data_IF_321097368926
#
_entry.id   IF_321097368926
#
_cell.length_a   1.000
_cell.length_b   1.000
_cell.length_c   1.000
_cell.angle_alpha   90.00
_cell.angle_beta   90.00
_cell.angle_gamma   90.00
#
_symmetry.space_group_name_H-M   'P 1'
#
loop_
_entity.id
_entity.type
_entity.pdbx_description
1 polymer ?
#
# COMPACT_ATOMS: atom_id res chain seq x y z
N UNK A 1 -16.53 12.41 17.36
CA UNK A 1 -15.24 11.99 17.13
C UNK A 1 -16.07 12.45 15.27
N UNK A 2 -14.80 12.72 13.89
CA UNK A 2 -15.11 13.29 12.91
C UNK A 2 -14.51 11.94 12.04
N UNK A 3 -15.71 11.54 11.36
CA UNK A 3 -15.39 10.65 9.95
C UNK A 3 -15.06 11.36 8.95
N UNK A 4 -14.12 11.32 7.85
CA UNK A 4 -13.86 11.70 6.44
C UNK A 4 -14.45 10.85 5.54
N UNK A 5 -15.06 10.33 4.71
CA UNK A 5 -15.76 10.19 3.80
C UNK A 5 -15.40 11.00 2.32
N UNK A 6 -14.98 9.39 0.83
CA UNK A 6 -14.41 10.23 -0.12
C UNK A 6 -15.44 9.30 -1.07
N UNK A 7 -15.69 9.17 -2.01
CA UNK A 7 -16.45 8.17 -3.02
C UNK A 7 -15.57 8.39 -4.14
N UNK A 8 -14.50 9.47 -4.26
CA UNK A 8 -13.40 9.33 -5.37
C UNK A 8 -12.06 8.24 -5.23
N UNK A 9 -12.00 7.38 -6.07
CA UNK A 9 -11.06 6.21 -5.93
C UNK A 9 -9.81 6.28 -6.23
N UNK A 10 -9.27 7.56 -6.00
CA UNK A 10 -7.69 8.22 -6.57
C UNK A 10 -6.67 8.64 -5.45
N UNK A 11 -5.81 8.53 -6.55
CA UNK A 11 -4.58 8.59 -5.54
C UNK A 11 -4.65 10.02 -4.53
N UNK A 12 -4.91 11.45 -5.66
CA UNK A 12 -5.35 12.78 -4.98
C UNK A 12 -6.21 12.73 -4.15
N UNK A 13 -7.07 11.94 -4.06
CA UNK A 13 -8.37 12.09 -2.99
C UNK A 13 -7.54 11.42 -1.80
N UNK A 14 -7.01 10.23 -1.48
CA UNK A 14 -6.26 9.61 -0.60
C UNK A 14 -5.58 10.50 -0.02
N UNK A 15 -4.69 11.26 -0.81
CA UNK A 15 -4.02 12.35 -0.19
C UNK A 15 -4.86 13.06 0.51
N UNK A 16 -5.60 13.41 0.13
CA UNK A 16 -6.92 14.52 0.61
C UNK A 16 -7.05 14.09 1.84
N UNK A 17 -7.79 13.32 1.74
CA UNK A 17 -8.51 12.45 3.20
C UNK A 17 -7.48 12.52 4.44
N UNK A 18 -6.04 11.91 4.01
CA UNK A 18 -4.88 11.81 4.78
C UNK A 18 -4.77 13.09 5.96
N UNK A 19 -4.38 14.30 4.67
CA UNK A 19 -4.44 15.41 5.46
C UNK A 19 -5.51 15.69 6.31
N UNK A 20 -6.57 15.58 5.88
CA UNK A 20 -8.04 16.29 7.12
C UNK A 20 -7.75 15.37 8.45
N UNK A 21 -6.74 14.19 8.61
CA UNK A 21 -6.54 13.82 9.61
C UNK A 21 -5.86 14.60 10.89
N UNK A 22 -4.84 15.65 10.12
CA UNK A 22 -3.89 15.96 11.00
C UNK A 22 -3.00 15.54 11.90
N UNK A 23 -2.68 14.53 10.95
CA UNK A 23 -1.51 13.67 11.88
C UNK A 23 -0.16 13.87 11.05
N UNK A 24 0.57 14.47 11.55
CA UNK A 24 2.67 14.49 11.30
C UNK A 24 3.14 13.08 11.89
N UNK A 25 3.41 12.18 11.27
CA UNK A 25 4.14 11.54 10.83
C UNK A 25 5.67 11.61 10.93
N UNK A 26 6.42 11.23 12.13
CA UNK A 26 8.00 11.26 12.02
C UNK A 26 8.95 9.84 12.06
N UNK A 27 9.86 10.21 11.20
CA UNK A 27 10.85 8.95 11.27
C UNK A 27 10.23 8.50 10.08
N UNK A 28 10.98 6.97 10.67
CA UNK A 28 10.61 6.11 9.06
C UNK A 28 9.14 5.42 9.30
N UNK A 29 8.53 5.79 8.12
CA UNK A 29 7.03 5.26 7.82
C UNK A 29 6.65 3.66 7.10
N UNK A 30 5.89 3.17 7.88
CA UNK A 30 5.77 1.63 7.20
C UNK A 30 4.29 2.04 7.11
N UNK A 31 3.91 1.76 5.57
CA UNK A 31 2.55 1.86 4.63
C UNK A 31 2.24 0.76 4.87
N UNK A 32 1.12 -0.39 5.58
CA UNK A 32 0.99 -1.54 5.23
C UNK A 32 -0.11 -1.18 4.48
N UNK A 33 0.23 -2.52 3.32
CA UNK A 33 -0.95 -2.38 2.19
C UNK A 33 -1.21 -3.83 1.80
N UNK A 34 -2.48 -4.13 1.28
CA UNK A 34 -2.69 -5.72 0.99
C UNK A 34 -2.70 -5.36 -0.92
N UNK A 35 -1.37 -6.15 -0.72
CA UNK A 35 -0.53 -6.36 -2.02
C UNK A 35 -1.42 -7.14 -3.00
N UNK A 36 -2.09 -8.01 -3.17
CA UNK A 36 -2.97 -8.60 -3.82
C UNK A 36 -2.49 -10.01 -3.97
N UNK A 37 -3.76 -10.75 -4.14
CA UNK A 37 -3.08 -12.55 -4.26
C UNK A 37 -2.67 -12.58 -5.85
N UNK A 38 -2.36 -13.89 -6.15
CA UNK A 38 -2.13 -13.91 -7.54
C UNK A 38 -3.39 -14.51 -8.13
N UNK A 39 -3.25 -13.44 -9.42
CA UNK A 39 -4.27 -13.64 -9.92
C UNK A 39 -5.78 -12.59 -9.44
N UNK A 40 -5.78 -12.28 -8.80
CA UNK A 40 -6.51 -11.32 -8.37
C UNK A 40 -6.76 -10.14 -8.99
N UNK A 41 -7.55 -9.67 -9.48
CA UNK A 41 -7.98 -8.39 -10.19
C UNK A 41 -8.58 -7.44 -9.20
N UNK A 42 -9.01 -7.12 -8.32
CA UNK A 42 -9.78 -6.46 -6.84
C UNK A 42 -8.82 -6.09 -6.31
N UNK A 43 -7.66 -5.98 -6.18
CA UNK A 43 -6.76 -5.26 -4.97
C UNK A 43 -6.48 -3.51 -5.75
N UNK A 44 -6.43 -3.07 -4.84
CA UNK A 44 -6.08 -1.42 -5.18
C UNK A 44 -4.93 -1.20 -5.84
N UNK A 45 -4.62 -1.02 -6.95
CA UNK A 45 -3.08 -1.43 -7.36
C UNK A 45 -2.28 -0.04 -6.69
N UNK A 46 -0.80 -0.51 -6.92
CA UNK A 46 0.16 0.58 -5.86
C UNK A 46 0.14 1.99 -6.53
N UNK A 47 -0.09 2.49 -8.20
CA UNK A 47 -0.46 3.75 -8.37
C UNK A 47 -1.82 4.82 -7.89
N UNK A 48 -2.36 3.38 -7.08
CA UNK A 48 -3.63 4.32 -6.21
C UNK A 48 -2.83 5.46 -4.54
N UNK A 49 -1.71 4.57 -4.52
CA UNK A 49 -1.20 4.91 -3.15
C UNK A 49 -0.04 5.80 -3.30
N UNK A 50 0.08 6.10 -4.61
CA UNK A 50 1.62 7.03 -4.97
C UNK A 50 1.74 8.42 -3.94
N UNK A 51 0.44 9.01 -4.06
CA UNK A 51 0.48 10.45 -3.80
C UNK A 51 0.78 10.65 -2.17
N UNK A 52 0.11 9.68 -1.55
CA UNK A 52 -0.05 9.15 -0.25
C UNK A 52 1.73 9.13 0.47
N UNK A 53 1.99 8.08 -0.27
CA UNK A 53 3.58 6.86 -0.40
C UNK A 53 4.79 8.51 0.05
N UNK A 54 4.53 8.75 -1.61
CA UNK A 54 5.32 10.06 -1.72
C UNK A 54 5.51 11.34 -0.76
N UNK A 55 4.46 11.62 -0.32
CA UNK A 55 4.34 12.35 0.98
C UNK A 55 4.67 12.63 1.95
N UNK A 56 4.49 10.84 2.68
CA UNK A 56 4.27 10.68 3.59
C UNK A 56 6.13 10.10 3.65
N UNK A 57 6.93 9.94 2.48
CA UNK A 57 8.43 9.19 2.19
C UNK A 57 8.20 7.71 2.82
N UNK A 58 7.29 7.34 2.90
CA UNK A 58 6.65 5.90 2.76
C UNK A 58 7.76 4.75 2.33
N UNK A 59 7.83 3.43 2.97
CA UNK A 59 8.42 2.20 2.79
C UNK A 59 6.68 0.95 2.92
N UNK A 60 6.81 0.78 1.40
CA UNK A 60 5.57 -0.39 1.43
C UNK A 60 5.78 -1.48 2.39
N UNK A 61 5.02 -1.94 3.24
CA UNK A 61 4.88 -3.28 4.28
C UNK A 61 4.03 -4.02 3.81
N UNK A 62 4.54 -5.50 3.81
CA UNK A 62 3.64 -6.42 3.78
C UNK A 62 3.44 -7.91 4.83
N UNK A 63 3.01 -8.46 4.96
CA UNK A 63 2.92 -9.50 5.71
C UNK A 63 2.29 -11.00 4.78
N UNK A 64 3.14 -11.75 5.06
CA UNK A 64 3.32 -13.63 4.47
C UNK A 64 2.14 -14.01 5.11
N UNK A 65 1.52 -14.68 4.09
CA UNK A 65 0.09 -15.22 4.61
C UNK A 65 0.36 -16.79 4.88
N UNK A 66 -0.32 -17.10 6.29
CA UNK A 66 -0.48 -18.16 7.21
C UNK A 66 -0.71 -19.69 6.48
N UNK A 67 -1.76 -19.28 4.90
CA UNK A 67 -2.06 -20.35 4.30
C UNK A 67 -1.08 -20.47 2.55
N UNK A 68 -1.77 -21.80 2.31
CA UNK A 68 -0.33 -21.63 1.17
C UNK A 68 -0.80 -20.89 0.04
N UNK A 69 0.01 -20.34 -0.43
CA UNK A 69 -0.23 -19.96 -1.86
C UNK A 69 1.21 -19.28 -2.37
N UNK A 70 0.75 -18.13 -3.34
CA UNK A 70 2.32 -17.60 -3.58
C UNK A 70 2.88 -16.09 -2.50
N UNK A 71 2.53 -15.60 -1.65
CA UNK A 71 2.31 -15.22 -0.34
C UNK A 71 3.07 -16.11 0.98
N UNK A 72 3.11 -16.96 1.06
CA UNK A 72 3.29 -17.53 2.19
C UNK A 72 4.78 -17.83 2.26
N UNK A 73 5.26 -17.60 1.85
CA UNK A 73 7.23 -17.15 2.19
C UNK A 73 7.23 -15.87 1.53
N UNK A 74 8.65 -15.35 2.22
CA UNK A 74 9.33 -14.41 1.99
C UNK A 74 9.72 -13.87 0.45
N UNK A 75 10.40 -15.18 0.29
CA UNK A 75 11.08 -15.67 -1.53
C UNK A 75 9.83 -15.42 -2.24
N UNK A 76 8.42 -16.10 -2.36
CA UNK A 76 7.48 -15.99 -2.80
C UNK A 76 6.67 -14.58 -3.15
N UNK A 77 6.35 -14.51 -1.76
CA UNK A 77 5.91 -12.66 -1.59
C UNK A 77 6.39 -11.70 -2.07
N UNK A 78 7.65 -11.74 -2.13
CA UNK A 78 8.48 -11.01 -3.06
C UNK A 78 8.63 -10.59 -4.24
N UNK A 79 8.80 -11.70 -5.07
CA UNK A 79 8.34 -12.10 -6.39
C UNK A 79 6.50 -11.91 -6.69
N UNK A 80 5.83 -12.16 -6.01
CA UNK A 80 4.46 -11.31 -6.48
C UNK A 80 4.18 -9.81 -6.42
N UNK A 81 4.81 -9.36 -5.40
CA UNK A 81 5.15 -7.99 -4.93
C UNK A 81 5.83 -7.14 -6.50
N UNK A 82 6.32 -8.06 -6.82
CA UNK A 82 7.52 -7.26 -8.31
C UNK A 82 6.41 -7.87 -9.09
N UNK A 83 5.91 -8.76 -9.50
CA UNK A 83 5.21 -8.93 -10.52
C UNK A 83 3.86 -7.99 -10.46
N UNK A 84 3.31 -7.51 -9.08
CA UNK A 84 2.46 -6.55 -9.10
C UNK A 84 2.66 -4.99 -9.48
N UNK A 85 4.19 -5.07 -9.23
CA UNK A 85 4.96 -3.77 -9.58
C UNK A 85 5.21 -2.83 -8.72
N UNK A 86 4.41 -3.07 -7.30
CA UNK A 86 4.45 -2.52 -5.88
C UNK A 86 6.27 -2.54 -5.81
N UNK A 87 7.50 -3.19 -6.00
CA UNK A 87 8.73 -2.68 -5.93
C UNK A 87 9.29 -1.57 -7.14
N UNK A 88 8.38 -1.31 -8.45
CA UNK A 88 8.88 -0.60 -9.52
C UNK A 88 8.49 0.94 -9.29
N UNK A 89 7.58 1.01 -7.74
CA UNK A 89 7.13 2.53 -7.45
C UNK A 89 7.68 3.20 -6.42
N UNK A 90 7.96 1.59 -5.46
CA UNK A 90 8.12 1.97 -3.93
C UNK A 90 9.52 1.06 -3.69
N UNK A 91 10.05 1.37 -2.54
CA UNK A 91 10.44 0.86 -1.29
C UNK A 91 10.00 -0.44 -0.46
N UNK A 92 10.13 -1.56 -0.77
CA UNK A 92 9.24 -2.97 -0.34
C UNK A 92 10.18 -3.42 1.25
N UNK A 93 9.42 -3.24 2.25
CA UNK A 93 10.10 -4.00 2.98
C UNK A 93 9.40 -5.34 3.64
#
# INVERSE_FOLDING_TARGET
>A
MKVYFTDKITSESLLEIYKKLGIELKGKVAVKVHSGEEGNQNYLKPLFYKDLIDYVNGTVVECNTAYNGERNTSEKHLKLLDKHEWTKYYNVD
#
